data_IF_714972158441
#
_entry.id   IF_714972158441
#
_cell.length_a   1.000
_cell.length_b   1.000
_cell.length_c   1.000
_cell.angle_alpha   90.00
_cell.angle_beta   90.00
_cell.angle_gamma   90.00
#
_symmetry.space_group_name_H-M   'P 1'
#
loop_
_entity.id
_entity.type
_entity.pdbx_description
1 polymer ?
#
# COMPACT_ATOMS: atom_id res chain seq x y z
N UNK A 1 -18.39 11.11 15.06
CA UNK A 1 -18.13 10.49 16.53
C UNK A 1 -19.47 10.39 16.73
N UNK A 2 -19.56 8.89 17.83
CA UNK A 2 -20.77 8.65 18.61
C UNK A 2 -20.43 8.89 20.17
N UNK A 3 -20.99 9.06 21.34
CA UNK A 3 -20.77 8.58 22.43
C UNK A 3 -21.62 7.18 22.73
N UNK A 4 -20.64 6.08 23.29
CA UNK A 4 -21.22 4.81 23.60
C UNK A 4 -21.35 4.77 24.67
N UNK A 5 -21.75 3.96 25.40
CA UNK A 5 -21.71 3.75 27.18
C UNK A 5 -20.95 2.55 27.20
N UNK A 6 -19.89 2.34 28.13
CA UNK A 6 -18.31 1.69 27.52
C UNK A 6 -19.21 0.09 28.35
N UNK A 7 -18.88 -0.85 27.67
CA UNK A 7 -19.36 -2.15 27.80
C UNK A 7 -18.16 -2.56 28.78
N UNK A 8 -16.94 -2.43 28.88
CA UNK A 8 -16.07 -2.77 29.87
C UNK A 8 -16.02 -1.91 31.21
N UNK A 9 -16.67 -1.05 31.31
CA UNK A 9 -16.88 -0.78 32.79
C UNK A 9 -16.86 -1.84 34.09
N UNK A 10 -15.50 -1.62 34.64
CA UNK A 10 -15.37 -2.31 35.84
C UNK A 10 -15.10 -3.92 35.19
N UNK A 11 -14.88 -3.81 33.95
CA UNK A 11 -13.87 -5.28 34.33
C UNK A 11 -12.66 -5.37 33.20
N UNK A 12 -11.57 -5.54 33.33
CA UNK A 12 -10.28 -5.57 32.88
C UNK A 12 -10.10 -6.64 31.82
N UNK A 13 -9.84 -6.54 30.74
CA UNK A 13 -10.22 -7.08 29.22
C UNK A 13 -8.80 -6.70 28.49
N UNK A 14 -8.32 -7.10 27.35
CA UNK A 14 -7.17 -7.10 26.56
C UNK A 14 -7.47 -5.26 25.62
N UNK A 15 -9.05 -5.17 25.26
CA UNK A 15 -8.41 -3.78 24.44
C UNK A 15 -9.43 -2.76 25.32
N UNK A 16 -10.52 -3.51 25.75
CA UNK A 16 -11.06 -2.30 27.00
C UNK A 16 -10.66 -1.44 27.87
N UNK A 17 -11.50 -0.29 28.09
CA UNK A 17 -10.80 0.85 29.49
C UNK A 17 -12.02 0.00 30.75
N UNK A 18 -11.10 0.18 31.57
CA UNK A 18 -12.56 -0.40 32.52
C UNK A 18 -12.68 1.06 33.38
N UNK A 19 -12.47 1.71 33.42
CA UNK A 19 -12.42 3.20 34.42
C UNK A 19 -13.59 4.01 33.73
N UNK A 20 -13.30 4.47 32.13
CA UNK A 20 -14.75 5.21 31.41
C UNK A 20 -15.76 4.74 31.28
N UNK A 21 -16.73 5.96 31.52
CA UNK A 21 -18.17 5.66 32.00
C UNK A 21 -18.86 5.36 30.49
N UNK A 22 -18.35 6.03 29.56
CA UNK A 22 -18.05 6.44 27.90
C UNK A 22 -17.54 5.84 26.87
N UNK A 23 -17.53 6.15 25.95
CA UNK A 23 -16.28 5.91 24.76
C UNK A 23 -16.82 7.23 23.42
N UNK A 24 -16.18 7.55 23.22
CA UNK A 24 -16.01 8.05 22.00
C UNK A 24 -15.77 7.33 20.91
N UNK A 25 -16.60 7.06 19.49
CA UNK A 25 -16.04 5.78 18.64
C UNK A 25 -17.30 5.92 17.89
N UNK A 26 -17.34 4.78 16.83
CA UNK A 26 -17.66 5.13 15.12
C UNK A 26 -19.18 4.00 15.70
N UNK A 27 -20.44 4.25 14.71
CA UNK A 27 -21.22 3.47 14.60
C UNK A 27 -20.49 2.14 14.09
N UNK A 28 -19.88 2.06 13.18
CA UNK A 28 -19.23 0.98 12.71
C UNK A 28 -18.50 -0.05 13.40
N UNK A 29 -17.78 0.70 14.09
CA UNK A 29 -17.10 0.52 15.18
C UNK A 29 -17.66 -0.35 16.44
N UNK A 30 -18.77 0.25 16.86
CA UNK A 30 -20.56 -0.19 17.66
C UNK A 30 -20.80 -2.37 17.45
N UNK A 31 -20.97 -1.97 16.10
CA UNK A 31 -21.27 -2.52 14.89
C UNK A 31 -20.20 -4.50 14.87
N UNK A 32 -19.05 -3.51 14.79
CA UNK A 32 -17.94 -4.28 14.63
C UNK A 32 -17.71 -4.89 16.16
N UNK A 33 -17.66 -4.35 17.29
CA UNK A 33 -17.89 -4.46 18.68
C UNK A 33 -18.16 -5.91 19.05
N UNK A 34 -19.68 -6.08 18.25
CA UNK A 34 -20.35 -7.02 18.60
C UNK A 34 -20.07 -8.70 18.17
N UNK A 35 -19.29 -8.59 17.26
CA UNK A 35 -19.01 -10.14 16.41
C UNK A 35 -18.06 -10.43 17.59
N UNK A 36 -17.05 -10.04 18.48
CA UNK A 36 -16.00 -10.14 19.33
C UNK A 36 -16.59 -10.96 20.46
N UNK A 37 -15.81 -11.98 20.93
CA UNK A 37 -15.84 -12.40 22.48
C UNK A 37 -15.65 -10.85 23.63
N UNK A 38 -16.60 -11.35 24.43
CA UNK A 38 -16.58 -10.17 25.71
C UNK A 38 -15.36 -10.18 26.27
N UNK A 39 -14.06 -11.38 26.28
CA UNK A 39 -13.22 -11.15 26.72
C UNK A 39 -11.93 -10.76 26.38
N UNK A 40 -12.46 -10.14 24.73
CA UNK A 40 -11.32 -9.14 24.30
C UNK A 40 -11.81 -7.66 24.47
N UNK A 41 -13.24 -7.55 24.97
CA UNK A 41 -13.61 -6.13 25.14
C UNK A 41 -13.39 -5.23 24.12
N UNK A 42 -13.52 -3.92 24.09
CA UNK A 42 -14.22 -3.03 23.18
C UNK A 42 -12.99 -1.99 22.58
N UNK A 43 -12.50 -2.71 21.20
CA UNK A 43 -11.70 -2.38 19.99
C UNK A 43 -11.99 -1.19 19.80
N UNK A 44 -11.66 -0.06 20.16
CA UNK A 44 -11.74 1.13 19.47
C UNK A 44 -10.92 2.12 18.76
N UNK A 45 -10.05 1.27 17.89
CA UNK A 45 -9.50 1.60 16.82
C UNK A 45 -9.69 1.15 15.35
N UNK A 46 -8.77 2.02 14.41
CA UNK A 46 -8.86 1.23 13.03
C UNK A 46 -8.42 -0.10 13.17
N UNK A 47 -8.95 -1.16 11.93
CA UNK A 47 -8.49 -2.56 12.05
C UNK A 47 -8.48 -2.47 10.58
N UNK A 48 -7.15 -2.30 10.29
CA UNK A 48 -6.22 -3.31 8.93
C UNK A 48 -6.00 -4.21 9.55
N UNK A 49 -5.80 -5.35 7.70
CA UNK A 49 -5.56 -6.57 7.99
C UNK A 49 -4.36 -7.22 8.72
N UNK A 50 -3.32 -6.62 9.44
CA UNK A 50 -2.58 -6.78 10.30
C UNK A 50 -2.80 -6.79 11.99
N UNK A 51 -4.12 -5.76 12.37
CA UNK A 51 -4.73 -5.46 13.38
C UNK A 51 -5.71 -6.74 13.35
N UNK A 52 -6.49 -7.28 12.48
CA UNK A 52 -7.33 -8.29 12.19
C UNK A 52 -6.95 -9.50 12.60
N UNK A 53 -5.45 -9.88 12.58
CA UNK A 53 -5.05 -10.88 12.60
C UNK A 53 -4.58 -10.90 13.64
N UNK A 54 -4.20 -10.02 14.52
CA UNK A 54 -3.88 -9.82 15.94
C UNK A 54 -5.05 -10.09 17.14
N UNK A 55 -6.31 -9.20 16.48
CA UNK A 55 -7.83 -9.87 17.30
C UNK A 55 -8.05 -11.30 17.64
N UNK A 56 -7.82 -11.76 16.06
CA UNK A 56 -8.05 -12.97 15.94
C UNK A 56 -7.30 -14.09 16.61
N UNK A 57 -5.96 -13.50 17.11
CA UNK A 57 -4.76 -14.43 18.39
C UNK A 57 -5.31 -13.98 19.24
N UNK A 58 -5.89 -12.88 19.86
CA UNK A 58 -6.29 -13.02 20.93
C UNK A 58 -7.69 -13.52 21.16
N UNK A 59 -8.12 -13.39 20.58
CA UNK A 59 -9.83 -14.11 20.38
C UNK A 59 -9.20 -15.75 20.83
N UNK A 60 -8.55 -16.29 20.11
CA UNK A 60 -8.04 -17.30 19.99
C UNK A 60 -7.22 -17.96 21.87
N UNK A 61 -6.21 -16.82 21.91
CA UNK A 61 -5.18 -16.77 23.22
C UNK A 61 -6.56 -16.61 24.66
N UNK A 62 -7.55 -15.66 24.49
CA UNK A 62 -8.46 -15.35 25.87
C UNK A 62 -9.60 -16.18 25.68
N UNK A 63 -10.57 -16.34 24.67
CA UNK A 63 -11.76 -16.51 24.51
C UNK A 63 -11.64 -18.08 24.39
N UNK A 64 -10.12 -18.69 23.86
CA UNK A 64 -10.51 -20.17 23.06
C UNK A 64 -11.01 -20.80 21.84
N UNK A 65 -10.66 -21.74 21.23
CA UNK A 65 -11.02 -22.24 19.83
C UNK A 65 -12.35 -22.14 19.68
N UNK A 66 -13.49 -22.30 20.57
CA UNK A 66 -14.70 -22.96 20.09
C UNK A 66 -15.34 -21.53 19.67
N UNK A 67 -15.29 -20.51 20.61
CA UNK A 67 -15.87 -19.22 20.36
C UNK A 67 -15.00 -18.49 19.14
N UNK A 68 -13.77 -18.59 19.17
CA UNK A 68 -13.00 -17.87 17.76
C UNK A 68 -13.39 -18.44 16.67
N UNK A 69 -14.21 -19.92 16.32
CA UNK A 69 -14.62 -20.28 15.22
C UNK A 69 -15.74 -19.26 15.08
N UNK A 70 -16.73 -19.33 16.27
CA UNK A 70 -18.16 -18.72 15.95
C UNK A 70 -17.79 -17.68 15.26
N UNK A 71 -17.26 -16.72 16.44
CA UNK A 71 -16.99 -15.05 15.68
C UNK A 71 -15.87 -14.97 14.23
N UNK A 72 -15.02 -16.48 13.89
CA UNK A 72 -14.78 -16.14 12.65
C UNK A 72 -15.83 -15.68 11.19
N UNK A 73 -16.98 -17.02 11.64
CA UNK A 73 -17.95 -16.81 10.65
C UNK A 73 -18.74 -15.57 10.81
N UNK A 74 -19.11 -15.05 12.16
CA UNK A 74 -19.74 -13.90 11.80
C UNK A 74 -18.64 -12.99 11.23
N UNK A 75 -17.37 -12.48 11.50
CA UNK A 75 -16.63 -11.78 10.43
C UNK A 75 -16.38 -11.97 9.32
N UNK A 76 -16.80 -12.94 8.94
CA UNK A 76 -16.72 -13.22 7.42
C UNK A 76 -18.18 -12.52 7.03
N UNK A 77 -19.01 -12.92 7.25
CA UNK A 77 -20.72 -12.72 7.61
C UNK A 77 -20.57 -11.40 7.24
N UNK A 78 -20.33 -10.27 8.51
CA UNK A 78 -20.19 -9.11 8.60
C UNK A 78 -19.30 -8.57 7.44
N UNK A 79 -18.25 -9.19 7.02
CA UNK A 79 -17.30 -8.60 5.59
C UNK A 79 -17.67 -8.31 4.81
N UNK A 80 -18.24 -9.04 4.46
CA UNK A 80 -19.16 -9.57 2.75
C UNK A 80 -20.11 -8.61 2.66
N UNK A 81 -20.70 -8.45 3.82
CA UNK A 81 -22.40 -7.57 3.77
C UNK A 81 -21.90 -5.97 4.08
N UNK A 82 -21.08 -5.50 4.94
CA UNK A 82 -20.35 -3.97 4.26
C UNK A 82 -19.24 -4.08 3.55
N UNK A 83 -18.79 -4.89 3.25
CA UNK A 83 -18.12 -4.62 2.01
C UNK A 83 -18.87 -4.77 0.51
N UNK A 84 -19.98 -5.51 0.66
CA UNK A 84 -21.11 -5.23 -0.69
C UNK A 84 -21.79 -3.92 -0.57
N UNK A 85 -22.05 -3.51 0.59
CA UNK A 85 -22.70 -2.19 0.89
C UNK A 85 -22.03 -0.45 0.87
N UNK A 86 -20.46 -0.93 1.22
CA UNK A 86 -19.57 0.33 0.59
C UNK A 86 -19.33 0.39 -1.01
N UNK A 87 -19.33 -0.85 -1.98
CA UNK A 87 -19.59 -0.65 -3.42
C UNK A 87 -18.60 0.07 -4.07
N UNK A 88 -17.89 -0.10 -3.42
CA UNK A 88 -15.80 -0.13 -3.60
C UNK A 88 -15.78 -0.51 -5.08
N UNK A 89 -15.49 0.15 -5.80
CA UNK A 89 -14.88 0.06 -7.31
C UNK A 89 -13.55 0.62 -7.83
N UNK A 90 -12.96 0.11 -8.75
CA UNK A 90 -11.87 0.86 -9.43
C UNK A 90 -12.36 1.02 -11.14
N UNK A 91 -12.01 2.64 -10.93
CA UNK A 91 -12.28 2.79 -12.50
C UNK A 91 -11.00 3.13 -12.47
N UNK A 92 -10.84 3.58 -14.17
CA UNK A 92 -9.34 4.68 -14.61
C UNK A 92 -9.26 5.49 -13.81
N UNK A 93 -10.23 6.52 -13.47
CA UNK A 93 -10.34 7.75 -12.81
C UNK A 93 -9.57 7.84 -11.43
N UNK A 94 -9.58 6.75 -10.78
CA UNK A 94 -9.40 6.42 -9.38
C UNK A 94 -7.40 6.59 -8.99
N UNK A 95 -6.78 6.05 -10.62
CA UNK A 95 -5.08 6.26 -10.47
C UNK A 95 -4.92 7.40 -10.74
N UNK A 96 -4.83 8.31 -9.71
CA UNK A 96 -4.26 9.64 -10.08
C UNK A 96 -2.99 9.80 -10.17
N UNK A 97 -2.75 10.86 -11.56
CA UNK A 97 -1.07 10.55 -11.12
C UNK A 97 -1.09 11.62 -10.81
N UNK A 98 0.61 12.13 -9.65
CA UNK A 98 0.77 13.60 -9.55
C UNK A 98 1.42 14.49 -10.30
N UNK A 99 1.20 15.91 -10.37
CA UNK A 99 1.46 16.82 -11.15
C UNK A 99 3.13 16.12 -10.94
N UNK A 100 3.82 16.84 -9.64
CA UNK A 100 5.09 16.03 -8.95
C UNK A 100 5.88 14.97 -9.77
N UNK A 101 5.33 14.31 -10.62
CA UNK A 101 5.54 13.05 -11.17
C UNK A 101 6.77 13.92 -12.14
N UNK A 102 6.46 14.56 -12.97
CA UNK A 102 6.98 15.37 -14.19
C UNK A 102 8.26 16.23 -13.75
N UNK A 103 8.27 16.60 -12.52
CA UNK A 103 8.92 17.77 -11.94
C UNK A 103 10.07 17.08 -11.22
N UNK A 104 10.08 15.86 -10.72
CA UNK A 104 10.85 14.55 -9.86
C UNK A 104 11.73 13.87 -11.40
N UNK A 105 10.74 13.90 -12.25
CA UNK A 105 11.65 13.29 -13.44
C UNK A 105 13.00 14.49 -14.02
N UNK A 106 12.71 15.36 -14.43
CA UNK A 106 13.00 16.79 -15.11
C UNK A 106 14.50 16.63 -13.89
N UNK A 107 13.84 16.73 -12.86
CA UNK A 107 15.34 16.83 -11.78
C UNK A 107 16.04 15.79 -11.61
N UNK A 108 15.75 14.63 -11.57
CA UNK A 108 16.86 13.28 -12.16
C UNK A 108 17.24 13.28 -13.38
N UNK A 109 17.17 13.85 -14.10
CA UNK A 109 17.51 14.34 -15.88
C UNK A 109 19.07 15.15 -15.48
N UNK A 110 18.23 16.04 -15.27
CA UNK A 110 19.47 17.24 -14.53
C UNK A 110 20.76 16.61 -13.72
N UNK A 111 20.16 16.20 -13.15
CA UNK A 111 21.60 15.32 -12.09
C UNK A 111 22.20 14.41 -13.04
N UNK A 112 21.63 13.57 -13.93
CA UNK A 112 22.47 12.75 -14.72
C UNK A 112 23.38 13.54 -15.61
N UNK A 113 22.66 14.29 -16.29
CA UNK A 113 23.24 15.38 -16.78
C UNK A 113 24.75 15.87 -16.55
N UNK A 114 24.65 16.04 -15.46
CA UNK A 114 26.04 16.45 -14.63
C UNK A 114 27.23 15.37 -14.30
N UNK A 115 26.50 14.45 -13.62
CA UNK A 115 26.58 12.99 -13.84
C UNK A 115 27.99 12.49 -15.16
N UNK A 116 27.41 12.99 -16.23
CA UNK A 116 27.34 12.63 -17.34
C UNK A 116 28.91 13.74 -17.39
N UNK A 117 28.44 14.95 -17.24
CA UNK A 117 29.60 15.66 -17.60
C UNK A 117 31.00 15.73 -16.92
N UNK A 118 30.58 15.15 -15.84
CA UNK A 118 31.82 14.83 -14.91
C UNK A 118 32.98 13.58 -15.10
N UNK A 119 31.64 12.38 -16.13
CA UNK A 119 32.63 11.44 -16.54
C UNK A 119 33.30 11.73 -17.90
N UNK A 120 32.50 12.63 -18.67
CA UNK A 120 33.13 13.31 -19.87
C UNK A 120 34.50 13.93 -19.36
N UNK A 121 34.34 14.60 -18.24
CA UNK A 121 35.45 15.40 -18.01
C UNK A 121 36.94 14.36 -17.15
N UNK A 122 36.76 13.12 -17.17
CA UNK A 122 37.47 11.97 -16.71
C UNK A 122 37.78 12.20 -15.12
N UNK A 123 36.64 12.64 -13.98
CA UNK A 123 36.37 13.32 -12.86
C UNK A 123 35.79 12.09 -11.87
N UNK A 124 35.24 10.88 -12.85
CA UNK A 124 34.75 9.51 -12.33
C UNK A 124 34.74 8.87 -13.15
N UNK A 125 34.81 7.28 -12.84
CA UNK A 125 34.95 6.06 -13.85
C UNK A 125 33.77 5.35 -13.81
N UNK A 126 33.54 4.70 -14.96
CA UNK A 126 32.37 4.14 -15.36
C UNK A 126 31.93 3.43 -14.72
N UNK A 127 32.40 2.30 -13.67
CA UNK A 127 31.57 2.14 -12.49
C UNK A 127 31.01 2.92 -11.54
N UNK A 128 31.74 3.90 -11.51
CA UNK A 128 30.95 5.07 -10.60
C UNK A 128 29.93 5.84 -11.15
N UNK A 129 30.00 6.36 -12.69
CA UNK A 129 28.76 6.75 -13.32
C UNK A 129 27.52 5.91 -13.05
N UNK A 130 27.83 4.33 -13.59
CA UNK A 130 26.52 3.19 -13.30
C UNK A 130 26.11 3.60 -12.18
N UNK A 131 26.88 3.00 -10.99
CA UNK A 131 26.05 3.48 -9.93
C UNK A 131 25.61 4.59 -9.66
N UNK A 132 25.82 6.11 -9.97
CA UNK A 132 25.29 7.09 -9.57
C UNK A 132 23.80 7.11 -10.09
N UNK A 133 24.14 6.77 -11.52
CA UNK A 133 23.06 6.84 -12.59
C UNK A 133 21.70 6.18 -12.06
N UNK A 134 21.69 4.70 -11.24
CA UNK A 134 21.26 3.96 -10.43
C UNK A 134 20.66 4.61 -9.27
N UNK A 135 21.45 5.24 -8.31
CA UNK A 135 21.12 5.88 -7.14
C UNK A 135 19.98 6.54 -7.44
N UNK A 136 20.27 7.56 -8.50
CA UNK A 136 19.97 8.56 -8.72
C UNK A 136 17.95 8.44 -9.12
N UNK A 137 17.79 7.40 -10.27
CA UNK A 137 16.82 6.53 -10.48
C UNK A 137 16.41 6.02 -9.70
N UNK A 138 16.81 5.45 -8.90
CA UNK A 138 16.22 4.75 -7.65
C UNK A 138 15.13 5.65 -6.21
N UNK A 139 16.43 6.78 -5.89
CA UNK A 139 15.74 7.84 -5.11
C UNK A 139 14.75 8.45 -5.95
N UNK A 140 14.63 9.32 -6.96
CA UNK A 140 13.67 9.35 -7.91
C UNK A 140 12.18 8.76 -7.62
N UNK A 141 12.80 7.88 -7.69
CA UNK A 141 11.47 6.59 -8.08
C UNK A 141 10.76 6.44 -6.86
N UNK A 142 11.59 6.35 -5.72
CA UNK A 142 10.46 6.32 -4.17
C UNK A 142 10.12 7.69 -4.37
N UNK A 143 10.86 8.69 -4.39
CA UNK A 143 10.02 9.82 -3.83
C UNK A 143 8.83 10.50 -5.00
N UNK A 144 8.49 9.72 -6.05
CA UNK A 144 7.01 9.77 -6.97
C UNK A 144 6.50 8.67 -6.45
N UNK A 145 6.94 7.64 -5.71
CA UNK A 145 5.92 6.79 -5.11
C UNK A 145 5.27 7.25 -3.86
N UNK A 146 6.03 8.12 -3.02
CA UNK A 146 5.53 8.51 -1.97
C UNK A 146 4.41 9.74 -2.01
N UNK A 147 5.07 10.79 -3.30
CA UNK A 147 4.30 12.02 -3.42
C UNK A 147 2.59 11.04 -4.19
N UNK A 148 2.58 10.07 -4.62
CA UNK A 148 1.79 9.34 -5.77
C UNK A 148 0.82 8.41 -4.35
N UNK A 149 1.01 7.98 -2.96
CA UNK A 149 0.78 7.65 -2.23
C UNK A 149 -0.03 8.99 -1.52
N UNK A 150 0.05 9.64 -1.20
CA UNK A 150 -0.47 11.18 -0.73
C UNK A 150 -1.42 11.64 -1.67
N UNK A 151 -0.91 11.72 -2.61
CA UNK A 151 -1.83 11.81 -3.51
C UNK A 151 -3.16 11.15 -3.71
N UNK A 152 -3.20 9.93 -3.84
CA UNK A 152 -4.44 9.16 -3.66
C UNK A 152 -5.19 9.16 -2.54
N UNK A 153 -4.39 9.25 -1.02
CA UNK A 153 -5.11 9.68 0.20
C UNK A 153 -5.60 11.13 -0.08
N UNK A 154 -4.97 11.89 -0.56
CA UNK A 154 -5.97 13.16 -0.41
C UNK A 154 -6.93 13.04 -1.12
N UNK A 155 -7.32 12.34 -2.16
CA UNK A 155 -8.07 12.19 -3.41
C UNK A 155 -8.33 13.48 -4.14
N UNK A 156 -7.88 14.17 -4.26
CA UNK A 156 -8.11 15.43 -4.68
C UNK A 156 -9.08 16.19 -3.87
N UNK A 157 -9.51 16.41 -2.72
CA UNK A 157 -9.59 17.21 -2.03
C UNK A 157 -11.27 16.48 -2.14
N UNK A 158 -11.51 15.28 -2.40
CA UNK A 158 -12.67 14.79 -2.04
C UNK A 158 -13.12 13.96 -0.70
N UNK A 159 -14.32 14.22 -0.38
CA UNK A 159 -14.34 13.81 1.10
C UNK A 159 -14.45 12.17 1.03
N UNK A 160 -14.74 11.62 -0.37
CA UNK A 160 -14.71 10.39 -0.73
C UNK A 160 -13.01 9.59 -0.15
N UNK A 161 -13.56 8.46 0.51
CA UNK A 161 -11.83 7.74 -0.03
C UNK A 161 -11.82 6.93 -1.47
N UNK A 162 -10.32 7.23 -1.89
CA UNK A 162 -10.06 6.67 -2.77
C UNK A 162 -9.99 5.16 -2.52
N UNK A 163 -10.49 4.25 -3.75
CA UNK A 163 -10.80 2.98 -3.98
C UNK A 163 -9.48 2.38 -3.63
N UNK A 164 -8.84 2.76 -4.70
CA UNK A 164 -7.15 2.03 -4.85
C UNK A 164 -6.36 2.48 -3.41
N UNK A 165 -5.99 3.72 -2.99
CA UNK A 165 -5.39 3.70 -1.48
C UNK A 165 -5.89 3.07 -0.30
N UNK A 166 -7.74 3.38 -0.35
CA UNK A 166 -8.48 1.98 0.36
C UNK A 166 -7.91 0.72 0.31
N UNK A 167 -7.92 -0.03 -0.18
CA UNK A 167 -7.86 -1.46 -0.43
C UNK A 167 -5.94 -1.62 0.11
N UNK A 168 -5.31 -0.73 -1.00
CA UNK A 168 -3.67 -1.07 0.15
C UNK A 168 -3.36 -0.43 1.21
N UNK A 169 -3.84 0.65 1.69
CA UNK A 169 -3.80 0.81 2.98
C UNK A 169 -4.61 0.01 4.16
N UNK A 170 -6.12 -0.48 3.93
CA UNK A 170 -6.49 -1.67 4.52
C UNK A 170 -5.67 -3.15 4.60
N UNK A 171 -4.86 -3.56 3.60
CA UNK A 171 -4.05 -4.37 3.24
C UNK A 171 -4.86 -5.38 2.87
N UNK A 172 -5.96 -5.42 2.26
CA UNK A 172 -6.78 -6.16 1.71
C UNK A 172 -6.30 -6.39 0.53
N UNK A 173 -6.20 -5.84 -0.60
CA UNK A 173 -5.27 -6.51 -2.12
C UNK A 173 -4.52 -4.74 -2.27
N UNK A 174 -3.64 -5.71 -2.92
CA UNK A 174 -2.53 -4.48 -3.63
C UNK A 174 -1.58 -4.04 -1.99
N UNK A 175 -0.20 -3.55 -2.84
CA UNK A 175 0.99 -3.38 -2.13
C UNK A 175 1.60 -1.66 -3.06
N UNK A 176 1.76 -0.99 -1.96
CA UNK A 176 2.62 0.04 -2.46
C UNK A 176 3.20 0.14 -3.58
N UNK A 177 4.27 -1.21 -4.12
CA UNK A 177 4.84 -0.52 -5.46
C UNK A 177 3.97 -1.38 -6.28
N UNK A 178 2.91 -1.87 -6.43
CA UNK A 178 1.81 -2.43 -7.15
C UNK A 178 0.83 -0.92 -7.68
N UNK A 179 0.63 -0.41 -6.84
CA UNK A 179 0.09 0.87 -7.24
C UNK A 179 0.67 1.92 -7.58
N UNK A 180 2.06 2.18 -7.72
CA UNK A 180 3.29 2.71 -8.11
C UNK A 180 3.79 2.20 -9.77
N UNK A 181 3.44 1.69 -10.19
CA UNK A 181 3.44 0.56 -11.41
C UNK A 181 2.12 1.15 -12.36
N UNK A 182 1.18 1.55 -11.72
CA UNK A 182 -0.15 1.61 -12.23
C UNK A 182 -0.41 3.29 -12.24
N UNK A 183 -0.36 4.13 -11.43
CA UNK A 183 -0.20 5.54 -11.20
C UNK A 183 0.97 6.65 -11.15
N UNK A 184 2.22 6.14 -10.77
CA UNK A 184 3.68 6.50 -10.75
C UNK A 184 4.42 6.13 -11.80
N UNK A 185 5.57 5.21 -12.03
CA UNK A 185 6.42 5.09 -12.75
C UNK A 185 6.88 3.49 -12.28
N UNK A 186 7.22 3.00 -13.81
CA UNK A 186 7.90 1.62 -13.27
C UNK A 186 8.48 1.54 -12.84
N UNK A 187 9.80 2.22 -13.18
CA UNK A 187 11.13 2.27 -12.53
C UNK A 187 11.89 1.53 -13.65
N UNK A 188 13.20 1.05 -12.60
CA UNK A 188 14.30 0.61 -12.90
C UNK A 188 14.07 -1.12 -13.40
N UNK A 189 14.85 -1.61 -14.50
CA UNK A 189 14.63 -2.78 -14.91
C UNK A 189 15.75 -3.55 -15.17
N UNK A 190 15.82 -4.65 -14.65
CA UNK A 190 16.62 -6.12 -14.65
C UNK A 190 17.30 -6.60 -16.28
N UNK A 191 18.12 -6.49 -16.73
CA UNK A 191 18.60 -7.46 -17.96
C UNK A 191 18.29 -8.95 -17.40
N UNK A 192 18.18 -9.90 -18.44
CA UNK A 192 18.58 -11.85 -18.18
C UNK A 192 19.50 -12.11 -17.60
N UNK A 193 20.85 -11.01 -17.60
CA UNK A 193 22.10 -11.39 -16.87
C UNK A 193 22.19 -10.81 -15.68
N UNK A 194 21.29 -9.96 -15.13
CA UNK A 194 21.27 -9.42 -13.93
C UNK A 194 21.42 -7.91 -13.62
N UNK A 195 22.22 -7.55 -14.77
CA UNK A 195 22.29 -6.21 -14.40
C UNK A 195 21.21 -4.88 -14.71
N UNK A 196 21.25 -4.05 -14.10
CA UNK A 196 19.84 -3.66 -13.96
C UNK A 196 20.23 -2.40 -15.36
N UNK A 197 18.76 -2.12 -16.10
CA UNK A 197 19.01 -1.20 -17.15
C UNK A 197 19.32 0.42 -16.92
N UNK A 198 20.37 0.88 -17.03
CA UNK A 198 20.29 2.67 -17.07
C UNK A 198 19.38 3.35 -17.11
N UNK A 199 18.31 3.28 -18.26
CA UNK A 199 17.06 3.76 -18.59
C UNK A 199 15.70 3.35 -18.05
N UNK A 200 14.96 4.02 -17.36
CA UNK A 200 14.45 3.07 -16.22
C UNK A 200 12.62 3.22 -16.98
N UNK A 201 11.89 2.58 -17.39
CA UNK A 201 10.17 2.84 -17.74
C UNK A 201 10.21 4.19 -16.70
N UNK A 202 9.58 5.28 -17.71
CA UNK A 202 8.81 6.53 -17.09
C UNK A 202 7.78 6.17 -16.84
N UNK A 203 6.79 5.97 -18.18
CA UNK A 203 5.69 5.92 -18.26
C UNK A 203 4.89 4.50 -17.01
N UNK A 204 3.98 4.62 -16.80
CA UNK A 204 2.70 3.52 -16.22
C UNK A 204 1.73 3.54 -16.70
N UNK A 205 1.14 2.49 -16.11
CA UNK A 205 0.17 1.50 -16.56
C UNK A 205 -1.24 2.68 -17.30
N UNK A 206 -0.78 3.85 -16.48
CA UNK A 206 -2.47 4.45 -16.91
C UNK A 206 -2.38 5.27 -18.49
N UNK A 207 -0.79 5.66 -18.01
CA UNK A 207 -0.67 6.24 -19.16
C UNK A 207 0.29 5.39 -20.74
N UNK A 208 -0.39 4.34 -19.96
CA UNK A 208 0.56 3.67 -21.66
C UNK A 208 1.60 2.83 -22.03
N UNK A 209 2.34 2.10 -22.01
CA UNK A 209 4.04 1.94 -22.37
C UNK A 209 3.89 1.92 -23.78
N UNK A 210 5.26 2.84 -23.92
CA UNK A 210 6.08 2.96 -25.72
C UNK A 210 6.41 1.20 -26.06
N UNK A 211 6.56 1.14 -27.09
CA UNK A 211 7.03 0.07 -27.63
C UNK A 211 8.67 -0.58 -26.91
N UNK A 212 9.37 0.50 -26.91
CA UNK A 212 10.89 0.00 -26.24
C UNK A 212 10.02 -0.17 -24.86
N UNK A 213 9.71 0.47 -23.92
CA UNK A 213 9.44 0.25 -22.54
C UNK A 213 8.71 -1.33 -22.35
N UNK A 214 7.50 -1.60 -22.96
CA UNK A 214 6.85 -2.58 -23.21
C UNK A 214 8.02 -3.99 -23.06
N UNK A 215 8.91 -4.02 -24.30
CA UNK A 215 10.00 -4.66 -24.55
C UNK A 215 10.98 -4.90 -23.67
N UNK A 216 11.78 -3.80 -23.25
CA UNK A 216 12.66 -3.79 -21.92
C UNK A 216 11.89 -5.01 -20.73
N UNK A 217 10.49 -4.56 -20.52
CA UNK A 217 9.34 -4.80 -19.37
C UNK A 217 9.30 -6.81 -19.90
N UNK A 218 9.57 -7.49 -20.93
CA UNK A 218 9.24 -8.94 -21.05
C UNK A 218 10.30 -9.46 -20.51
N UNK A 219 11.50 -8.92 -20.67
CA UNK A 219 13.07 -9.63 -20.08
C UNK A 219 12.57 -9.91 -18.68
N UNK A 220 12.28 -9.30 -17.60
CA UNK A 220 11.75 -9.44 -16.57
C UNK A 220 10.55 -10.20 -16.19
N UNK A 221 9.69 -9.59 -17.16
CA UNK A 221 8.56 -10.65 -16.44
C UNK A 221 8.95 -11.99 -17.04
N UNK A 222 9.60 -12.30 -18.10
CA UNK A 222 9.95 -14.02 -18.45
C UNK A 222 10.66 -14.28 -17.45
N UNK A 223 12.01 -13.93 -16.73
CA UNK A 223 12.74 -14.58 -16.25
C UNK A 223 12.32 -14.56 -14.29
N UNK A 224 11.13 -13.91 -14.49
CA UNK A 224 10.32 -14.15 -12.73
C UNK A 224 9.95 -15.00 -13.00
N UNK A 225 8.71 -15.53 -14.35
CA UNK A 225 8.03 -16.61 -14.24
C UNK A 225 8.74 -17.96 -14.10
N UNK A 226 10.02 -17.60 -14.94
CA UNK A 226 10.32 -19.21 -14.98
C UNK A 226 11.54 -19.75 -13.60
N UNK A 227 11.77 -18.57 -13.27
CA UNK A 227 12.42 -18.67 -11.62
C UNK A 227 11.66 -19.08 -10.59
N UNK A 228 10.05 -18.92 -10.84
CA UNK A 228 9.22 -19.10 -10.12
C UNK A 228 8.83 -20.62 -10.14
N UNK A 229 8.94 -21.03 -12.03
CA UNK A 229 8.75 -22.08 -12.12
C UNK A 229 9.63 -23.12 -11.35
N UNK A 230 11.15 -22.92 -11.19
CA UNK A 230 11.74 -23.56 -11.35
C UNK A 230 12.32 -23.63 -9.59
N UNK A 231 11.61 -23.16 -9.11
CA UNK A 231 11.52 -23.29 -7.63
C UNK A 231 10.58 -23.93 -6.72
#
# INVERSE_FOLDING_TARGET
>A
PIRFANPDRGRETVYGDSEAVAIETTAGRVVFSEIWPGELGYANFEVAKGKLGELIGNSYKYAGQKKTVVTLDKLKELGFKEATKAGVSIGIDDMIIPPEKNQEIKTAEKKIDDVEKQYRKGLITPGERYNKIIDIWTNATDKISNVMLQTLEENQGKDEFNPVALMVDSGARGNRQQVRQLAGVRGLMAKPSGDIIEKPILSNFREGLTVLEYFISTHGARKGLADTALK
#
